data_IF_511584488894
#
_entry.id   IF_511584488894
#
_cell.length_a   1.000
_cell.length_b   1.000
_cell.length_c   1.000
_cell.angle_alpha   90.00
_cell.angle_beta   90.00
_cell.angle_gamma   90.00
#
_symmetry.space_group_name_H-M   'P 1'
#
loop_
_entity.id
_entity.type
_entity.pdbx_description
1 polymer ?
#
# COMPACT_ATOMS: atom_id res chain seq x y z
N UNK A 1 -34.29 -15.30 13.73
CA UNK A 1 -35.97 -14.13 13.73
C UNK A 1 -36.37 -13.25 15.18
N UNK A 2 -35.78 -12.13 14.98
CA UNK A 2 -35.75 -11.20 15.69
C UNK A 2 -37.07 -10.70 16.41
N UNK A 3 -37.72 -11.03 17.31
CA UNK A 3 -39.49 -10.46 17.57
C UNK A 3 -38.99 -9.77 18.40
N UNK A 4 -39.18 -8.43 18.14
CA UNK A 4 -39.39 -6.89 19.07
C UNK A 4 -40.71 -6.80 19.68
N UNK A 5 -41.65 -6.51 20.90
CA UNK A 5 -43.17 -6.03 21.25
C UNK A 5 -43.04 -5.08 20.81
N UNK A 6 -41.98 -3.99 20.31
CA UNK A 6 -42.56 -2.32 20.14
C UNK A 6 -42.37 -2.53 18.33
N UNK A 7 -43.60 -1.64 17.95
CA UNK A 7 -44.20 -0.58 16.78
C UNK A 7 -42.99 -0.89 15.44
N UNK A 8 -42.87 -1.66 14.65
CA UNK A 8 -41.76 -1.72 13.84
C UNK A 8 -40.99 -0.29 13.69
N UNK A 9 -41.77 0.63 13.59
CA UNK A 9 -41.32 2.05 13.06
C UNK A 9 -40.35 2.69 14.31
N UNK A 10 -41.37 2.44 15.86
CA UNK A 10 -40.53 3.04 16.99
C UNK A 10 -39.16 2.64 16.91
N UNK A 11 -39.00 1.36 16.67
CA UNK A 11 -37.83 -0.14 16.63
C UNK A 11 -36.58 0.74 16.05
N UNK A 12 -36.92 0.95 14.70
CA UNK A 12 -36.28 1.39 13.53
C UNK A 12 -35.35 2.94 13.60
N UNK A 13 -36.62 3.51 14.44
CA UNK A 13 -36.49 5.27 14.87
C UNK A 13 -35.33 5.37 15.71
N UNK A 14 -36.12 4.09 17.06
CA UNK A 14 -34.42 4.42 17.84
C UNK A 14 -33.14 3.84 17.90
N UNK A 15 -33.31 2.54 16.33
CA UNK A 15 -31.95 2.18 15.87
C UNK A 15 -31.37 3.21 15.36
N UNK A 16 -32.13 4.17 14.33
CA UNK A 16 -31.42 5.19 13.46
C UNK A 16 -30.84 6.49 14.23
N UNK A 17 -31.35 6.79 15.57
CA UNK A 17 -30.63 7.56 16.53
C UNK A 17 -29.69 7.12 17.53
N UNK A 18 -29.26 5.79 17.25
CA UNK A 18 -27.87 5.36 18.07
C UNK A 18 -27.28 4.54 17.15
N UNK A 19 -27.43 5.27 15.51
CA UNK A 19 -26.46 4.71 14.64
C UNK A 19 -26.71 3.75 14.24
N UNK A 20 -27.18 2.72 14.67
CA UNK A 20 -27.31 0.75 13.95
C UNK A 20 -28.16 0.52 13.31
N UNK A 21 -29.02 1.13 12.59
CA UNK A 21 -29.96 1.49 11.01
C UNK A 21 -29.49 2.38 10.27
N UNK A 22 -28.69 1.77 8.96
CA UNK A 22 -29.30 3.00 7.61
C UNK A 22 -29.97 3.58 7.56
N UNK A 23 -30.27 4.58 6.82
CA UNK A 23 -31.16 5.74 6.20
C UNK A 23 -31.88 5.36 4.79
N UNK A 24 -32.89 5.60 5.01
CA UNK A 24 -34.29 5.65 4.13
C UNK A 24 -34.83 4.94 3.16
N UNK A 25 -34.65 3.93 3.20
CA UNK A 25 -34.95 3.39 1.57
C UNK A 25 -36.46 4.30 1.07
N UNK A 26 -36.20 4.55 -0.04
CA UNK A 26 -37.37 5.17 -0.90
C UNK A 26 -38.50 4.30 -1.33
N UNK A 27 -39.52 4.34 -2.16
CA UNK A 27 -40.63 3.34 -2.17
C UNK A 27 -40.23 2.48 -2.70
N UNK A 28 -39.87 2.15 -3.35
CA UNK A 28 -39.05 1.10 -4.34
C UNK A 28 -37.70 0.62 -3.84
N UNK A 29 -37.79 -0.01 -2.25
CA UNK A 29 -37.08 -0.42 -1.78
C UNK A 29 -35.87 -0.61 -1.95
N UNK A 30 -34.80 0.49 -2.82
CA UNK A 30 -33.52 1.07 -2.99
C UNK A 30 -32.87 1.88 -1.72
N UNK A 31 -31.28 1.25 -1.40
CA UNK A 31 -31.37 2.17 -0.40
C UNK A 31 -30.09 3.16 -1.15
N UNK A 32 -30.62 4.52 -1.13
CA UNK A 32 -30.45 5.75 -1.69
C UNK A 32 -28.79 6.28 -0.71
N UNK A 33 -27.59 5.80 -0.98
CA UNK A 33 -26.26 6.31 -0.91
C UNK A 33 -25.99 7.95 -1.16
N UNK A 34 -26.23 8.80 -0.72
CA UNK A 34 -26.05 10.27 -1.54
C UNK A 34 -25.01 10.52 -1.37
N UNK A 35 -23.75 10.39 -2.20
CA UNK A 35 -22.70 10.20 -2.76
C UNK A 35 -22.64 12.20 -2.60
N UNK A 36 -22.04 12.61 -1.64
CA UNK A 36 -21.61 13.89 -2.13
C UNK A 36 -20.33 14.11 -3.25
N UNK A 37 -21.25 14.61 -4.33
CA UNK A 37 -20.00 14.85 -6.06
C UNK A 37 -19.07 15.69 -5.30
N UNK A 38 -17.66 15.51 -5.39
CA UNK A 38 -16.90 16.80 -5.66
C UNK A 38 -17.02 17.52 -6.41
N UNK A 39 -17.10 18.84 -6.21
CA UNK A 39 -16.88 20.33 -7.29
C UNK A 39 -15.51 20.10 -8.25
N UNK A 40 -15.08 19.57 -9.10
CA UNK A 40 -14.23 19.98 -9.96
C UNK A 40 -13.81 21.29 -10.41
N UNK A 41 -12.67 22.29 -9.84
CA UNK A 41 -12.31 23.20 -9.82
C UNK A 41 -12.02 23.68 -11.36
N UNK A 42 -12.46 24.28 -12.47
CA UNK A 42 -12.07 24.52 -13.45
C UNK A 42 -10.96 25.76 -13.98
N UNK A 43 -9.70 25.25 -13.65
CA UNK A 43 -8.80 25.97 -14.35
C UNK A 43 -7.14 25.27 -13.99
N UNK A 44 -5.81 25.58 -15.12
CA UNK A 44 -5.97 25.73 -16.51
C UNK A 44 -4.80 25.02 -16.98
N UNK A 45 -4.90 24.64 -18.21
CA UNK A 45 -3.76 24.08 -18.60
C UNK A 45 -2.53 24.94 -18.75
N UNK A 46 -1.32 24.65 -18.84
CA UNK A 46 -0.49 25.43 -19.24
C UNK A 46 0.77 24.98 -20.60
N UNK A 47 0.26 25.47 -21.62
CA UNK A 47 0.68 25.05 -22.73
C UNK A 47 2.32 24.65 -22.92
N UNK A 48 2.45 23.54 -24.13
CA UNK A 48 4.07 22.81 -23.83
C UNK A 48 5.27 23.77 -24.58
N UNK A 49 6.16 23.74 -24.02
CA UNK A 49 7.57 24.60 -24.34
C UNK A 49 8.25 23.57 -25.24
N UNK A 50 8.31 24.23 -26.07
CA UNK A 50 9.38 23.35 -27.19
C UNK A 50 10.86 22.98 -27.35
N UNK A 51 11.34 22.41 -27.65
CA UNK A 51 12.69 22.06 -27.89
C UNK A 51 13.91 22.77 -28.25
N UNK A 52 14.89 22.63 -27.71
CA UNK A 52 16.48 23.08 -28.12
C UNK A 52 17.53 23.27 -26.98
N UNK A 53 18.83 22.99 -26.84
CA UNK A 53 18.99 21.99 -27.47
C UNK A 53 21.04 22.15 -26.51
N UNK A 54 21.39 21.16 -26.60
CA UNK A 54 22.78 21.06 -26.17
C UNK A 54 23.99 21.50 -24.90
N UNK A 55 24.35 21.25 -24.15
CA UNK A 55 25.14 21.46 -23.10
C UNK A 55 26.05 20.65 -23.22
N UNK A 56 27.09 20.01 -22.99
CA UNK A 56 27.57 18.59 -22.20
C UNK A 56 28.42 19.06 -20.81
N UNK A 57 28.58 18.06 -20.19
CA UNK A 57 28.62 18.62 -18.98
C UNK A 57 28.91 17.01 -18.15
N UNK A 58 30.09 16.43 -18.11
CA UNK A 58 30.27 15.22 -17.58
C UNK A 58 31.42 15.96 -16.03
N UNK A 59 30.53 15.40 -14.78
CA UNK A 59 31.68 14.92 -13.86
C UNK A 59 30.67 15.26 -12.49
N UNK A 60 30.78 13.96 -11.36
CA UNK A 60 31.61 13.58 -10.17
C UNK A 60 30.07 13.83 -9.69
N UNK A 61 29.75 13.08 -8.86
CA UNK A 61 29.14 12.91 -7.46
C UNK A 61 30.16 13.00 -6.50
N UNK A 62 30.13 13.83 -5.12
CA UNK A 62 30.95 13.10 -4.07
C UNK A 62 29.71 12.73 -3.19
N UNK A 63 29.94 11.32 -2.72
CA UNK A 63 29.97 10.35 -1.66
C UNK A 63 30.12 11.22 -0.64
N UNK A 64 29.64 11.44 0.67
CA UNK A 64 29.96 10.50 2.08
C UNK A 64 28.65 10.89 2.62
N UNK A 65 28.34 9.52 3.09
CA UNK A 65 27.98 9.25 4.55
C UNK A 65 28.63 9.04 5.51
N UNK A 66 28.34 9.73 6.67
CA UNK A 66 29.49 9.58 7.69
C UNK A 66 28.92 8.61 8.88
N UNK A 67 29.25 7.72 9.13
CA UNK A 67 29.18 7.36 10.28
C UNK A 67 28.30 6.09 10.62
N UNK A 68 28.19 4.86 10.14
CA UNK A 68 28.37 3.31 11.04
C UNK A 68 29.07 3.03 11.59
N UNK A 69 29.08 2.53 12.91
CA UNK A 69 30.35 1.85 14.20
C UNK A 69 31.10 1.23 13.70
N UNK A 70 32.47 0.41 14.28
CA UNK A 70 33.44 0.08 13.97
C UNK A 70 33.03 -1.26 13.82
N UNK A 71 32.55 -1.20 12.50
CA UNK A 71 32.27 -2.68 11.85
C UNK A 71 33.61 -3.18 11.98
N UNK A 72 33.98 -4.34 12.00
CA UNK A 72 35.46 -5.21 12.13
C UNK A 72 35.56 -5.80 11.18
N UNK A 73 36.07 -5.40 9.92
CA UNK A 73 36.07 -6.21 8.45
C UNK A 73 36.28 -7.73 8.79
N UNK A 74 37.55 -7.39 9.97
CA UNK A 74 38.02 -9.13 10.05
C UNK A 74 37.34 -10.03 10.86
N UNK A 75 36.34 -9.53 11.55
CA UNK A 75 35.32 -10.77 12.09
C UNK A 75 33.80 -11.12 11.13
N UNK A 76 33.90 -9.86 10.12
CA UNK A 76 33.20 -10.32 9.02
C UNK A 76 33.79 -11.42 8.06
N UNK A 77 35.02 -11.11 7.44
CA UNK A 77 35.99 -11.58 6.92
C UNK A 77 35.83 -13.34 7.59
N UNK A 78 36.25 -13.58 8.93
CA UNK A 78 36.81 -14.70 9.64
C UNK A 78 35.27 -15.66 9.50
N UNK A 79 34.19 -14.68 9.81
CA UNK A 79 32.50 -15.59 10.05
C UNK A 79 32.44 -15.67 8.38
N UNK A 80 32.55 -15.38 7.07
CA UNK A 80 32.53 -15.77 5.54
C UNK A 80 33.33 -16.43 4.89
N UNK A 81 34.74 -16.57 5.77
CA UNK A 81 35.58 -17.85 5.62
C UNK A 81 34.93 -19.13 6.06
N UNK A 82 34.58 -18.75 7.40
CA UNK A 82 33.97 -19.71 8.31
C UNK A 82 32.41 -20.54 7.72
N UNK A 83 31.70 -19.66 7.39
CA UNK A 83 30.46 -20.15 6.66
C UNK A 83 30.96 -21.32 5.72
N UNK A 84 29.74 -22.45 5.61
CA UNK A 84 30.28 -23.11 4.85
C UNK A 84 29.75 -23.08 3.31
N UNK A 85 30.50 -23.17 2.35
CA UNK A 85 30.53 -22.55 1.03
C UNK A 85 29.00 -23.01 -0.11
N UNK A 86 28.56 -23.64 1.02
CA UNK A 86 27.03 -24.19 -0.15
C UNK A 86 25.98 -22.69 0.41
N UNK A 87 26.38 -22.35 -1.05
CA UNK A 87 25.12 -21.24 -1.32
C UNK A 87 23.53 -22.30 -0.92
N UNK A 88 22.84 -21.54 -0.11
CA UNK A 88 21.42 -22.10 -0.02
C UNK A 88 20.72 -22.13 -1.47
N UNK A 89 20.73 -23.35 -1.91
CA UNK A 89 19.98 -23.00 -3.07
C UNK A 89 19.15 -22.09 -3.76
N UNK A 90 19.03 -21.37 -4.55
CA UNK A 90 18.00 -19.85 -4.63
C UNK A 90 17.18 -20.42 -5.11
N UNK A 91 15.92 -20.55 -4.07
CA UNK A 91 14.70 -20.67 -4.61
C UNK A 91 14.46 -20.27 -5.75
N UNK A 92 13.54 -21.03 -6.59
CA UNK A 92 13.92 -21.15 -8.23
C UNK A 92 12.77 -20.00 -8.76
N UNK A 93 13.28 -18.87 -9.55
CA UNK A 93 12.68 -18.19 -9.93
C UNK A 93 11.82 -18.47 -11.20
N UNK A 94 11.19 -19.94 -11.33
CA UNK A 94 10.36 -19.88 -12.84
C UNK A 94 9.57 -20.98 -11.91
N UNK A 95 8.09 -20.77 -11.28
CA UNK A 95 7.54 -21.78 -10.51
C UNK A 95 8.55 -21.90 -8.84
N UNK A 96 8.25 -21.14 -8.16
CA UNK A 96 8.54 -20.64 -6.99
C UNK A 96 7.68 -21.01 -6.01
N UNK A 97 8.16 -21.01 -4.75
CA UNK A 97 7.47 -21.99 -3.49
C UNK A 97 6.13 -21.11 -3.43
N UNK A 98 5.30 -21.97 -3.51
CA UNK A 98 3.65 -21.83 -3.44
C UNK A 98 3.22 -20.57 -2.71
N UNK A 99 2.83 -19.87 -2.38
CA UNK A 99 2.16 -18.88 -1.59
C UNK A 99 1.93 -19.22 -0.23
N UNK A 100 2.46 -18.34 0.36
CA UNK A 100 2.24 -19.36 2.13
C UNK A 100 1.05 -19.27 2.47
N UNK A 101 0.49 -17.72 2.10
CA UNK A 101 -1.45 -17.42 2.30
C UNK A 101 -1.85 -17.02 1.33
N UNK A 102 -3.19 -17.35 1.32
CA UNK A 102 -4.06 -16.66 0.19
C UNK A 102 -3.88 -15.06 -0.32
N UNK A 103 -3.75 -14.08 1.15
CA UNK A 103 -3.01 -12.70 0.92
C UNK A 103 -2.15 -12.65 -0.18
N UNK A 104 -1.18 -13.63 0.10
CA UNK A 104 0.02 -13.58 -0.69
C UNK A 104 -0.10 -13.97 -2.37
N UNK A 105 -1.09 -14.50 -2.88
CA UNK A 105 -1.53 -15.04 -4.08
C UNK A 105 -1.95 -13.75 -4.64
N UNK A 106 -3.22 -13.18 -3.27
CA UNK A 106 -3.76 -12.27 -3.98
C UNK A 106 -3.36 -10.99 -4.32
N UNK A 107 -2.35 -10.40 -3.49
CA UNK A 107 -1.55 -9.21 -3.12
C UNK A 107 -0.34 -9.22 -4.90
N UNK A 108 0.06 -10.68 -4.71
CA UNK A 108 0.81 -10.89 -6.58
C UNK A 108 0.46 -10.92 -7.30
N UNK A 109 -1.30 -11.11 -7.19
CA UNK A 109 -2.39 -11.05 -8.61
C UNK A 109 -2.36 -9.69 -8.57
N UNK A 110 -2.05 -8.77 -8.21
CA UNK A 110 -2.47 -7.06 -8.41
C UNK A 110 -1.25 -6.31 -8.35
N UNK A 111 0.11 -6.46 -7.61
CA UNK A 111 0.93 -6.01 -7.68
C UNK A 111 2.32 -6.60 -8.67
N UNK A 112 1.62 -6.31 -10.01
CA UNK A 112 2.70 -6.84 -10.90
C UNK A 112 4.21 -6.48 -10.88
N UNK A 113 4.38 -5.08 -10.30
CA UNK A 113 5.68 -4.54 -10.59
C UNK A 113 6.29 -4.93 -9.22
N UNK A 114 5.80 -5.48 -7.90
CA UNK A 114 6.80 -5.44 -7.20
C UNK A 114 7.26 -6.86 -6.97
N UNK A 115 8.55 -6.86 -6.51
CA UNK A 115 9.60 -8.38 -6.46
C UNK A 115 8.69 -8.87 -4.96
N UNK A 116 9.05 -10.73 -5.58
CA UNK A 116 8.50 -11.35 -4.54
C UNK A 116 8.63 -11.56 -2.90
N UNK A 117 9.87 -10.66 -3.00
CA UNK A 117 10.14 -10.53 -1.45
C UNK A 117 9.00 -9.69 -1.11
N UNK A 118 8.78 -8.43 -1.66
CA UNK A 118 8.05 -7.55 -0.84
C UNK A 118 6.42 -7.70 -1.30
N UNK A 119 6.26 -8.63 -1.77
CA UNK A 119 4.66 -9.33 -2.07
C UNK A 119 4.60 -10.18 -0.62
N UNK A 120 5.42 -10.87 -0.72
CA UNK A 120 5.84 -11.77 0.90
C UNK A 120 5.30 -10.64 2.20
N UNK A 121 6.19 -9.88 2.10
CA UNK A 121 6.80 -8.99 3.08
C UNK A 121 4.64 -7.84 3.16
N UNK A 122 4.49 -7.33 2.12
CA UNK A 122 3.41 -6.68 2.04
C UNK A 122 1.70 -7.70 2.79
N UNK A 123 2.02 -9.09 2.22
CA UNK A 123 1.30 -10.08 2.57
C UNK A 123 1.63 -10.15 4.23
N UNK A 124 2.56 -10.41 4.78
CA UNK A 124 2.09 -10.30 6.31
C UNK A 124 2.18 -9.55 6.73
N UNK A 125 2.73 -8.51 6.87
CA UNK A 125 1.82 -6.93 6.85
C UNK A 125 1.15 -6.82 7.20
N UNK A 126 -0.14 -7.25 6.21
CA UNK A 126 -1.90 -7.14 6.26
C UNK A 126 -2.22 -8.34 7.03
N UNK A 127 -1.55 -9.18 6.75
CA UNK A 127 -2.08 -10.75 7.83
C UNK A 127 -2.12 -10.08 9.19
N UNK A 128 -0.64 -9.43 9.89
CA UNK A 128 -0.37 -9.33 11.30
C UNK A 128 -0.91 -7.81 11.31
N UNK A 129 -1.52 -6.95 10.75
CA UNK A 129 -1.58 -5.50 10.91
C UNK A 129 -0.53 -4.50 11.26
N UNK A 130 0.73 -4.85 10.66
CA UNK A 130 2.18 -4.43 11.17
C UNK A 130 2.01 -3.18 10.07
N UNK A 131 2.65 -2.08 10.46
CA UNK A 131 2.84 -0.86 9.41
C UNK A 131 4.06 -0.87 8.65
N UNK A 132 3.45 -0.17 7.59
CA UNK A 132 5.05 -0.62 6.42
C UNK A 132 4.93 0.88 5.84
N UNK A 133 5.93 1.17 5.19
CA UNK A 133 6.46 1.90 4.19
C UNK A 133 6.29 1.55 2.83
N UNK A 134 5.85 2.23 1.84
CA UNK A 134 5.55 1.68 0.70
C UNK A 134 6.33 3.09 -0.59
N UNK A 135 6.42 2.34 -1.31
CA UNK A 135 7.48 3.47 -2.72
C UNK A 135 6.19 3.16 -3.51
N UNK A 136 5.16 4.79 -3.50
CA UNK A 136 3.94 4.33 -4.24
C UNK A 136 4.14 5.38 -5.41
N UNK A 137 3.43 5.05 -6.49
CA UNK A 137 3.60 6.31 -7.86
C UNK A 137 2.16 6.07 -8.18
N UNK A 138 1.96 7.70 -8.10
CA UNK A 138 1.00 8.33 -7.53
C UNK A 138 0.56 8.70 -9.02
N UNK A 139 -0.90 9.11 -9.17
CA UNK A 139 -1.73 9.12 -10.60
C UNK A 139 -0.75 10.40 -12.02
N UNK A 140 0.11 10.85 -11.06
CA UNK A 140 0.64 12.07 -11.80
C UNK A 140 2.17 11.47 -12.29
N UNK A 141 2.44 10.10 -12.19
CA UNK A 141 3.77 9.87 -12.28
C UNK A 141 4.81 9.76 -11.28
N UNK A 142 4.70 10.89 -10.19
CA UNK A 142 5.91 11.11 -9.09
C UNK A 142 5.49 9.72 -8.53
N UNK A 143 7.10 9.28 -8.08
CA UNK A 143 7.23 7.86 -7.03
C UNK A 143 7.54 8.46 -5.46
N UNK A 144 6.78 8.08 -4.37
CA UNK A 144 6.73 8.68 -3.38
C UNK A 144 6.50 7.58 -2.27
N UNK A 145 7.43 8.25 -1.35
CA UNK A 145 7.16 7.27 0.08
C UNK A 145 6.16 7.56 1.00
N UNK A 146 5.39 6.20 1.67
CA UNK A 146 4.28 6.57 2.78
C UNK A 146 4.21 5.95 3.77
N UNK A 147 4.31 6.11 4.40
CA UNK A 147 4.19 4.75 5.27
C UNK A 147 2.48 5.10 6.05
N UNK A 148 2.19 3.48 5.95
CA UNK A 148 1.04 2.92 6.11
C UNK A 148 0.28 2.05 7.35
N UNK A 149 0.25 2.44 7.86
CA UNK A 149 -1.32 1.34 8.88
C UNK A 149 -1.93 0.99 9.24
N UNK A 150 -2.82 0.22 9.63
CA UNK A 150 -4.46 -0.08 9.77
C UNK A 150 -5.08 -0.52 8.06
N UNK A 151 -3.88 -2.08 7.35
CA UNK A 151 -3.74 -2.20 6.03
C UNK A 151 -5.15 -3.07 5.78
N UNK A 152 -5.52 -2.81 4.98
CA UNK A 152 -7.42 -3.45 4.79
C UNK A 152 -7.04 -3.89 3.65
N UNK A 153 -6.91 -4.96 3.21
CA UNK A 153 -6.53 -5.76 1.73
C UNK A 153 -8.47 -5.62 1.08
N UNK A 154 -8.44 -5.10 -0.14
CA UNK A 154 -9.34 -4.58 -0.84
C UNK A 154 -9.31 -5.09 -2.46
N UNK A 155 -8.91 -6.30 -2.74
CA UNK A 155 -7.96 -6.30 -4.54
C UNK A 155 -9.21 -5.21 -5.54
N UNK A 156 -8.65 -4.82 -6.37
CA UNK A 156 -7.22 -4.45 -6.17
C UNK A 156 -6.53 -3.09 -5.88
N UNK A 157 -7.46 -2.91 -4.60
CA UNK A 157 -6.85 -1.93 -3.86
C UNK A 157 -6.26 -2.51 -2.12
N UNK A 158 -5.91 -1.74 -1.67
CA UNK A 158 -5.44 -1.04 -0.12
C UNK A 158 -6.06 -0.37 0.62
N UNK A 159 -6.63 -0.30 1.60
CA UNK A 159 -7.11 1.07 2.12
C UNK A 159 -6.54 0.90 3.52
N UNK A 160 -5.78 2.06 3.98
CA UNK A 160 -4.49 1.83 4.85
C UNK A 160 -4.89 3.83 5.32
N UNK A 161 -4.33 3.96 6.76
CA UNK A 161 -4.33 5.13 7.28
C UNK A 161 -2.72 5.67 6.35
N UNK A 162 -2.65 7.05 5.81
CA UNK A 162 -1.39 7.36 5.43
C UNK A 162 -0.82 7.90 6.18
N UNK A 163 0.22 7.77 6.95
CA UNK A 163 0.59 8.92 8.73
C UNK A 163 1.10 10.15 7.58
N UNK A 164 1.60 10.53 6.51
CA UNK A 164 2.07 11.68 6.35
C UNK A 164 0.80 12.59 5.48
N UNK A 165 0.01 12.23 5.58
CA UNK A 165 -1.24 12.66 5.08
C UNK A 165 -2.63 12.87 6.33
N UNK A 166 -2.07 12.29 7.53
CA UNK A 166 -2.76 11.80 9.04
C UNK A 166 -4.90 11.80 8.00
N UNK A 167 -4.43 10.99 7.29
CA UNK A 167 -6.05 10.56 6.77
C UNK A 167 -5.89 9.20 6.35
N UNK A 168 -6.98 8.27 6.08
CA UNK A 168 -7.59 7.14 5.29
C UNK A 168 -7.35 7.47 3.89
N UNK A 169 -6.54 6.17 3.09
CA UNK A 169 -6.44 6.11 1.91
C UNK A 169 -6.00 4.99 0.86
N UNK A 170 -6.83 5.31 -0.22
CA UNK A 170 -6.73 4.35 -0.86
C UNK A 170 -5.70 3.62 -1.70
N UNK A 171 -5.22 2.72 -1.68
CA UNK A 171 -4.06 2.45 -2.86
C UNK A 171 -4.33 1.79 -3.84
N UNK A 172 -3.75 1.86 -4.88
CA UNK A 172 -3.82 0.77 -5.95
C UNK A 172 -2.76 -0.14 -5.92
N UNK A 173 -3.08 -1.59 -5.10
CA UNK A 173 -1.61 -2.76 -5.52
C UNK A 173 -0.75 -2.54 -6.94
N UNK A 174 -1.42 -2.29 -8.34
CA UNK A 174 -0.34 -1.77 -9.27
C UNK A 174 0.60 -0.80 -9.35
N UNK A 175 0.58 0.35 -8.59
CA UNK A 175 1.52 1.51 -8.38
C UNK A 175 2.70 1.33 -6.64
N UNK A 176 2.22 0.24 -6.38
CA UNK A 176 2.92 0.07 -5.22
C UNK A 176 4.02 -0.79 -5.97
N UNK A 177 5.69 0.13 -5.62
CA UNK A 177 6.77 -0.67 -6.43
C UNK A 177 7.89 -0.89 -5.46
N UNK A 178 7.45 -0.76 -3.78
CA UNK A 178 8.49 -1.01 -3.34
C UNK A 178 7.94 -1.11 -1.50
N UNK A 179 7.99 -2.60 -1.28
CA UNK A 179 7.67 -2.34 0.55
C UNK A 179 8.92 -2.45 1.66
N UNK A 180 8.82 -1.45 2.41
CA UNK A 180 10.08 -1.75 3.52
C UNK A 180 8.93 -1.53 5.31
N UNK A 181 10.34 -2.48 5.73
CA UNK A 181 9.05 -2.55 6.94
C UNK A 181 9.90 -1.32 7.84
N UNK A 182 8.79 -1.03 8.66
CA UNK A 182 9.01 0.34 9.94
C UNK A 182 9.84 -0.07 11.28
#
# INVERSE_FOLDING_TARGET
>A
MLISRSPLDATLAALRAEGYAPVAETDEGTVRIEKTRPRRAAAAVPAPRGSRARGAGRTAAPSLAKGSADFDPSALATRLLAAPATIPDPAPFEGGAPFATDTEEIVAGWAKQLPYTDVRQLAHAIDTGQAITVEYVAASGNLTVRTLSRLELAPPHLEAWCHPREDERVFTLSRVHGVMPT
#
